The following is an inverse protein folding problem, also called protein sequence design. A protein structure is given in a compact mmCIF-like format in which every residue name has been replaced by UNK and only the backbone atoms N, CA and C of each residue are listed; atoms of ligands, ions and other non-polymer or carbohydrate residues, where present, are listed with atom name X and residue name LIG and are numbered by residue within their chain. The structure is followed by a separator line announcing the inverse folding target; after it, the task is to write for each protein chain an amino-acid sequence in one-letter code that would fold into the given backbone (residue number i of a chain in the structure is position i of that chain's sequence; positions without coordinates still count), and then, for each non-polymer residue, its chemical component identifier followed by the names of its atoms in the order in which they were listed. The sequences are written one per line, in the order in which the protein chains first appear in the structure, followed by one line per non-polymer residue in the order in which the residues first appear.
data_IF_136460497070
#
_entry.id   IF_136460497070
#
_cell.length_a   1.000
_cell.length_b   1.000
_cell.length_c   1.000
_cell.angle_alpha   90.00
_cell.angle_beta   90.00
_cell.angle_gamma   90.00
#
_symmetry.space_group_name_H-M   'P 1'
#
loop_
_entity.id
_entity.type
_entity.pdbx_description
1 polymer ?
#
# COMPACT_ATOMS: atom_id res chain seq x y z
N UNK A 1 26.82 7.05 -5.87
CA UNK A 1 27.31 7.63 -4.42
C UNK A 1 28.04 6.72 -3.60
N UNK A 2 29.30 7.39 -2.86
CA UNK A 2 29.92 6.75 -2.31
C UNK A 2 29.13 6.19 -0.83
N UNK A 3 29.49 5.54 -0.33
CA UNK A 3 28.93 5.06 1.31
C UNK A 3 28.80 5.67 2.31
N UNK A 4 27.74 6.36 2.98
CA UNK A 4 27.90 7.13 4.10
C UNK A 4 27.97 6.02 5.50
N UNK A 5 29.53 6.40 5.92
CA UNK A 5 29.42 5.71 7.10
C UNK A 5 28.86 6.83 8.44
N UNK A 6 27.32 6.24 8.64
CA UNK A 6 26.65 6.49 9.50
C UNK A 6 27.22 6.23 11.17
N UNK A 7 26.67 7.13 11.99
CA UNK A 7 27.16 6.96 13.71
C UNK A 7 26.07 5.68 13.60
N UNK A 8 26.91 4.77 14.84
CA UNK A 8 26.10 3.91 15.34
C UNK A 8 24.88 4.16 16.44
N UNK A 9 25.03 5.10 16.66
CA UNK A 9 23.40 5.63 17.36
C UNK A 9 22.28 5.86 15.94
N UNK A 10 22.80 5.68 15.32
CA UNK A 10 21.59 6.27 14.10
C UNK A 10 21.12 5.15 12.93
N UNK A 11 21.54 3.62 13.29
CA UNK A 11 21.49 3.01 12.17
C UNK A 11 21.56 1.62 13.58
N UNK A 12 20.05 0.98 13.40
CA UNK A 12 20.55 -0.14 14.25
C UNK A 12 21.10 -1.05 13.41
N UNK A 13 21.89 -2.03 13.71
CA UNK A 13 23.20 -3.31 12.78
C UNK A 13 22.20 -4.03 12.82
N UNK A 14 21.93 -4.60 11.36
CA UNK A 14 20.97 -6.07 10.88
C UNK A 14 21.82 -7.23 11.00
N UNK A 15 20.89 -8.05 11.78
CA UNK A 15 21.63 -9.19 12.16
C UNK A 15 21.15 -10.12 10.96
N UNK A 16 22.46 -10.96 10.21
CA UNK A 16 21.96 -11.67 9.21
C UNK A 16 21.53 -13.40 9.77
N UNK A 17 22.03 -13.67 11.18
CA UNK A 17 22.63 -14.82 11.89
C UNK A 17 21.58 -15.99 11.61
N UNK A 18 20.20 -15.88 11.77
CA UNK A 18 18.97 -16.18 12.01
C UNK A 18 18.51 -16.59 10.16
N UNK A 19 18.36 -17.87 9.74
CA UNK A 19 17.36 -17.61 8.59
C UNK A 19 15.92 -18.04 9.06
N UNK A 20 14.75 -17.44 8.56
CA UNK A 20 13.69 -18.99 8.50
C UNK A 20 13.16 -19.05 7.22
N UNK A 21 12.62 -20.07 7.08
CA UNK A 21 11.75 -20.70 5.70
C UNK A 21 10.09 -20.05 6.19
N UNK A 22 9.68 -19.28 5.32
CA UNK A 22 8.33 -18.65 5.05
C UNK A 22 7.47 -19.31 3.74
N UNK A 23 6.58 -19.45 3.82
CA UNK A 23 5.76 -20.75 2.61
C UNK A 23 4.57 -19.88 2.19
N UNK A 24 4.44 -19.53 1.24
CA UNK A 24 3.26 -18.60 0.71
C UNK A 24 2.73 -18.95 -0.38
N UNK A 25 1.31 -18.96 -0.91
CA UNK A 25 0.23 -19.53 -1.95
C UNK A 25 -0.24 -21.32 -1.26
N UNK A 26 -0.79 -22.02 -2.05
CA UNK A 26 -1.46 -23.08 -1.94
C UNK A 26 -1.18 -23.76 -3.46
N UNK A 27 -1.58 -25.10 -3.07
CA UNK A 27 -1.23 -26.03 -4.24
C UNK A 27 -0.28 -25.98 -4.83
N UNK A 28 -0.28 -26.08 -6.04
CA UNK A 28 0.95 -26.19 -7.09
C UNK A 28 1.98 -24.95 -7.55
N UNK A 29 1.04 -23.68 -6.39
CA UNK A 29 1.40 -22.26 -6.40
C UNK A 29 2.35 -22.15 -5.53
N UNK A 30 2.22 -23.20 -4.38
CA UNK A 30 3.10 -22.75 -3.14
C UNK A 30 4.78 -22.82 -3.50
N UNK A 31 5.14 -21.54 -2.44
CA UNK A 31 6.68 -21.40 -2.92
C UNK A 31 7.47 -21.33 -1.18
N UNK A 32 8.23 -21.48 -1.58
CA UNK A 32 8.96 -21.31 0.24
C UNK A 32 9.91 -20.78 -0.23
N UNK A 33 10.63 -19.53 0.84
CA UNK A 33 11.03 -18.73 0.64
C UNK A 33 12.42 -18.81 1.88
N UNK A 34 13.77 -18.68 1.72
CA UNK A 34 14.68 -18.56 3.10
C UNK A 34 15.21 -17.21 3.21
N UNK A 35 14.52 -16.61 4.40
CA UNK A 35 14.26 -15.26 5.12
C UNK A 35 15.12 -14.90 6.16
N UNK A 36 16.17 -13.81 6.17
CA UNK A 36 16.46 -13.49 7.54
C UNK A 36 15.17 -12.71 8.54
N UNK A 37 15.35 -13.98 9.87
CA UNK A 37 14.34 -13.18 10.81
C UNK A 37 14.21 -11.98 11.63
N UNK A 38 15.26 -11.07 11.32
CA UNK A 38 15.59 -9.78 12.38
C UNK A 38 14.86 -8.89 11.24
N UNK A 39 15.27 -9.00 9.92
CA UNK A 39 14.78 -8.53 8.78
C UNK A 39 13.27 -8.65 8.75
N UNK A 40 12.88 -9.47 8.12
CA UNK A 40 11.18 -9.46 8.40
C UNK A 40 10.45 -8.71 9.79
N UNK A 41 11.11 -9.53 10.95
CA UNK A 41 10.40 -9.09 12.25
C UNK A 41 10.11 -7.58 12.29
N UNK A 42 11.45 -7.05 11.90
CA UNK A 42 11.71 -5.63 11.66
C UNK A 42 10.63 -4.82 11.13
N UNK A 43 10.64 -5.02 10.17
CA UNK A 43 9.09 -4.69 9.29
C UNK A 43 7.59 -4.97 9.39
N UNK A 44 7.59 -6.40 10.32
CA UNK A 44 6.19 -7.02 10.23
C UNK A 44 5.92 -7.72 11.68
N UNK A 45 4.84 -6.88 12.40
CA UNK A 45 4.52 -7.25 13.89
C UNK A 45 3.88 -8.93 13.64
N UNK A 46 3.33 -8.85 12.76
CA UNK A 46 3.05 -10.60 12.72
C UNK A 46 4.22 -11.97 11.87
N UNK A 47 5.36 -11.47 11.52
CA UNK A 47 6.45 -12.41 11.71
C UNK A 47 7.35 -12.04 12.99
N UNK A 48 7.10 -10.98 14.11
CA UNK A 48 7.80 -10.53 15.04
C UNK A 48 6.92 -11.58 16.12
N UNK A 49 6.03 -11.68 16.19
CA UNK A 49 4.46 -12.43 16.97
C UNK A 49 5.26 -13.63 16.76
N UNK A 50 4.71 -14.02 15.50
CA UNK A 50 4.97 -15.42 15.21
C UNK A 50 6.72 -16.42 15.25
N UNK A 51 7.48 -15.20 15.24
CA UNK A 51 9.01 -15.66 15.58
C UNK A 51 9.34 -15.82 16.98
N UNK A 52 8.94 -14.79 17.92
CA UNK A 52 8.89 -14.55 18.63
C UNK A 52 8.69 -15.93 19.49
N UNK A 53 9.78 -16.15 20.69
CA UNK A 53 9.70 -17.74 21.71
C UNK A 53 10.10 -18.91 21.18
N UNK A 54 10.31 -19.79 22.36
CA UNK A 54 10.99 -20.70 22.08
C UNK A 54 10.18 -22.23 20.99
N UNK A 55 8.83 -21.89 21.26
CA UNK A 55 7.97 -22.97 20.48
C UNK A 55 7.92 -22.85 18.54
N UNK A 56 8.25 -21.81 18.32
CA UNK A 56 8.83 -21.81 16.64
C UNK A 56 10.11 -22.42 16.16
N UNK A 57 11.44 -22.67 17.46
CA UNK A 57 12.61 -23.09 17.52
C UNK A 57 12.52 -24.69 17.54
N UNK A 58 11.57 -25.01 18.32
CA UNK A 58 11.13 -26.29 18.59
C UNK A 58 10.29 -27.75 17.50
N UNK A 59 9.78 -26.39 16.85
CA UNK A 59 8.39 -27.63 15.96
C UNK A 59 8.38 -27.14 14.06
N UNK A 60 9.22 -26.58 13.38
CA UNK A 60 8.67 -26.81 11.77
C UNK A 60 9.69 -25.45 11.54
N UNK A 61 10.25 -24.46 11.82
CA UNK A 61 11.02 -23.12 11.10
C UNK A 61 10.28 -22.69 9.96
N UNK A 62 9.08 -22.91 9.88
CA UNK A 62 8.16 -22.75 8.68
C UNK A 62 6.82 -21.78 9.19
N UNK A 63 6.62 -20.94 8.42
CA UNK A 63 5.44 -19.45 8.84
C UNK A 63 4.69 -19.68 7.50
N UNK A 64 3.51 -19.68 7.34
CA UNK A 64 2.63 -19.59 6.23
C UNK A 64 2.33 -18.33 6.52
N UNK A 65 1.91 -17.30 5.26
CA UNK A 65 1.40 -15.94 4.75
C UNK A 65 -0.27 -16.03 4.82
N UNK A 66 -0.71 -15.55 5.59
CA UNK A 66 -2.59 -15.74 5.51
C UNK A 66 -2.90 -15.19 4.55
N UNK A 67 -2.54 -14.33 3.45
CA UNK A 67 -2.80 -13.70 2.96
C UNK A 67 -2.18 -13.20 1.29
N UNK A 68 -2.11 -13.14 0.36
CA UNK A 68 -1.47 -12.67 -0.83
C UNK A 68 -0.86 -14.02 -1.89
N UNK A 69 -0.53 -13.58 -2.89
CA UNK A 69 0.15 -14.49 -3.58
C UNK A 69 1.48 -14.31 -3.39
N UNK A 70 2.46 -15.25 -4.55
CA UNK A 70 3.99 -15.52 -4.59
C UNK A 70 4.32 -14.24 -5.02
N UNK A 71 3.73 -13.76 -6.01
CA UNK A 71 4.02 -12.19 -6.71
C UNK A 71 4.41 -11.06 -5.90
N UNK A 72 2.88 -11.17 -5.47
CA UNK A 72 2.73 -10.08 -4.07
C UNK A 72 4.04 -10.39 -3.01
N UNK A 73 4.37 -11.60 -2.06
CA UNK A 73 4.89 -11.91 -1.37
C UNK A 73 6.66 -11.15 -1.66
N UNK A 74 6.62 -11.37 -3.07
CA UNK A 74 8.13 -10.80 -3.53
C UNK A 74 7.99 -9.55 -3.65
N UNK A 75 7.60 -8.44 -3.81
CA UNK A 75 7.40 -7.52 -3.58
C UNK A 75 7.51 -7.11 -2.67
N UNK A 76 6.82 -7.63 -1.07
CA UNK A 76 6.84 -7.64 -0.19
C UNK A 76 8.32 -7.92 0.70
N UNK A 77 8.87 -8.61 0.30
CA UNK A 77 10.39 -8.58 0.57
C UNK A 77 11.24 -7.88 -0.20
N UNK A 78 11.71 -7.32 -1.79
CA UNK A 78 11.65 -6.50 -2.07
C UNK A 78 11.63 -5.13 -1.19
N UNK A 79 10.68 -4.88 -0.21
CA UNK A 79 10.29 -3.53 -0.05
C UNK A 79 11.19 -3.70 1.75
N UNK A 80 10.95 -4.87 2.05
CA UNK A 80 11.72 -5.78 3.60
C UNK A 80 13.06 -5.52 3.51
N UNK A 81 14.07 -5.96 2.25
CA UNK A 81 15.24 -5.49 2.73
C UNK A 81 15.84 -4.21 1.96
N UNK A 82 15.11 -3.95 0.90
CA UNK A 82 15.90 -3.00 0.22
C UNK A 82 15.31 -1.27 0.87
N UNK A 83 14.40 -1.32 1.32
CA UNK A 83 12.99 -0.11 1.27
C UNK A 83 12.62 0.60 -0.26
N UNK A 84 12.78 -0.16 -0.99
CA UNK A 84 11.98 0.34 -2.07
C UNK A 84 10.94 -0.44 -2.82
N UNK A 85 9.48 -0.12 -3.16
CA UNK A 85 8.66 -0.79 -4.14
C UNK A 85 9.33 -1.23 -5.05
N UNK A 86 9.03 -1.95 -6.13
CA UNK A 86 9.86 -1.84 -7.47
C UNK A 86 7.98 -2.42 -8.61
N UNK A 87 7.48 -2.03 -8.65
CA UNK A 87 6.16 -2.40 -8.65
C UNK A 87 6.17 -2.67 -10.74
N UNK A 88 6.88 -2.82 -11.38
CA UNK A 88 7.13 -3.23 -12.42
C UNK A 88 8.71 -3.59 -13.12
N UNK A 89 8.74 -4.72 -13.47
CA UNK A 89 10.37 -4.66 -14.66
C UNK A 89 10.52 -3.79 -15.36
N UNK A 90 11.93 -3.74 -15.92
CA UNK A 90 12.28 -2.68 -16.84
C UNK A 90 11.74 -2.78 -18.30
N UNK A 91 11.38 -4.39 -18.38
CA UNK A 91 10.32 -4.57 -19.79
C UNK A 91 9.01 -4.42 -19.86
N UNK A 92 8.11 -4.39 -18.50
CA UNK A 92 7.21 -4.13 -18.48
C UNK A 92 6.90 -2.29 -18.69
N UNK A 93 7.21 -1.58 -18.33
CA UNK A 93 7.79 -0.49 -18.17
C UNK A 93 7.39 0.31 -19.70
N UNK A 94 8.12 -0.43 -20.96
CA UNK A 94 8.26 -0.13 -21.95
C UNK A 94 6.74 -0.48 -22.80
N UNK A 95 5.56 -0.41 -22.00
CA UNK A 95 4.38 -0.75 -22.37
C UNK A 95 3.33 0.30 -21.58
N UNK A 96 3.56 1.27 -21.93
CA UNK A 96 2.84 2.54 -21.42
C UNK A 96 1.19 2.96 -20.91
N UNK A 97 0.90 1.93 -21.71
CA UNK A 97 -0.51 2.07 -21.31
C UNK A 97 -1.31 0.80 -20.31
N UNK A 98 -0.37 0.26 -20.44
CA UNK A 98 -1.00 -1.29 -19.66
C UNK A 98 -0.51 -0.99 -18.25
N UNK A 99 0.60 -0.79 -18.42
CA UNK A 99 1.69 -0.55 -16.89
C UNK A 99 0.97 0.32 -15.82
N UNK A 100 -0.11 1.33 -16.34
CA UNK A 100 -0.60 2.17 -14.89
C UNK A 100 -2.03 1.60 -14.52
N UNK A 101 -2.46 0.21 -15.07
CA UNK A 101 -3.38 -0.35 -14.16
C UNK A 101 -2.55 -1.61 -13.87
N UNK A 102 -2.03 -2.47 -14.35
CA UNK A 102 -0.74 -3.45 -13.65
C UNK A 102 -0.16 -2.96 -12.17
N UNK A 103 0.15 -2.08 -12.22
CA UNK A 103 1.14 -1.11 -11.36
C UNK A 103 -0.22 -0.58 -10.05
N UNK A 104 -0.72 -0.14 -10.13
CA UNK A 104 -2.14 0.41 -9.34
C UNK A 104 -2.81 -1.21 -8.82
N UNK A 105 -2.99 -2.48 -9.72
CA UNK A 105 -3.64 -3.46 -9.46
C UNK A 105 -2.52 -4.24 -7.70
N UNK A 106 -1.29 -4.27 -8.57
CA UNK A 106 0.46 -4.50 -7.53
C UNK A 106 0.06 -3.93 -6.30
N UNK A 107 -0.34 -2.30 -6.61
CA UNK A 107 -0.31 -1.49 -4.99
C UNK A 107 -1.31 -2.18 -4.06
N UNK A 108 -2.33 -2.18 -4.93
CA UNK A 108 -3.79 -2.64 -3.79
C UNK A 108 -3.70 -4.53 -3.67
N UNK A 109 -2.92 -4.95 -4.11
CA UNK A 109 -2.42 -6.44 -3.63
C UNK A 109 -1.87 -6.42 -2.43
N UNK A 110 -0.52 -5.26 -2.54
CA UNK A 110 0.77 -4.73 -1.60
C UNK A 110 0.17 -4.42 -0.24
N UNK A 111 -1.00 -3.53 -0.37
CA UNK A 111 -1.16 -2.81 0.81
C UNK A 111 -2.24 -3.72 1.61
N UNK A 112 -2.98 -4.65 1.18
CA UNK A 112 -3.68 -5.78 1.51
C UNK A 112 -2.64 -6.80 2.82
N UNK A 113 -1.91 -7.25 1.56
CA UNK A 113 -0.61 -8.27 2.24
C UNK A 113 0.01 -7.56 2.75
N UNK A 114 0.12 -5.78 3.02
CA UNK A 114 0.85 -5.12 4.49
C UNK A 114 -0.45 -5.03 5.16
N UNK A 115 -1.20 -5.41 5.35
CA UNK A 115 -2.00 -5.24 6.56
C UNK A 115 -2.37 -6.58 6.95
N UNK A 116 -2.00 -7.47 6.38
CA UNK A 116 -2.26 -8.79 7.08
C UNK A 116 -0.70 -9.18 8.04
N UNK A 117 0.23 -8.63 7.54
CA UNK A 117 1.74 -8.64 8.13
C UNK A 117 1.86 -7.50 8.79
N UNK A 118 0.96 -6.67 9.32
CA UNK A 118 1.07 -5.79 10.09
C UNK A 118 2.47 -4.91 10.08
N UNK A 119 2.30 -4.69 8.70
CA UNK A 119 3.65 -3.76 8.11
C UNK A 119 2.97 -2.15 7.51
N UNK A 120 2.77 -1.32 9.17
CA UNK A 120 1.93 -0.52 8.81
C UNK A 120 2.70 0.63 7.60
N UNK A 121 4.32 0.48 7.63
CA UNK A 121 4.73 1.69 7.16
C UNK A 121 4.87 1.06 5.64
N UNK A 122 4.84 0.22 5.48
CA UNK A 122 4.63 -0.62 3.74
C UNK A 122 3.44 -0.01 3.18
N UNK A 123 2.29 -0.20 4.14
CA UNK A 123 0.92 0.29 3.89
C UNK A 123 1.02 1.76 3.50
N UNK A 124 1.71 2.80 4.30
CA UNK A 124 1.38 3.89 4.05
C UNK A 124 2.53 4.65 3.25
N UNK A 125 3.65 3.84 2.60
CA UNK A 125 4.74 4.03 1.62
C UNK A 125 3.75 3.36 0.17
N UNK A 126 2.97 2.38 0.17
CA UNK A 126 2.02 1.73 -1.01
C UNK A 126 1.00 3.05 -0.94
N UNK A 127 0.61 3.60 -0.43
CA UNK A 127 -0.87 4.59 -0.03
C UNK A 127 0.22 5.70 -0.67
N UNK A 128 1.37 6.49 -0.39
CA UNK A 128 1.65 7.62 -1.39
C UNK A 128 1.93 7.36 -2.53
N UNK A 129 2.88 5.94 -2.82
CA UNK A 129 2.57 5.84 -4.25
C UNK A 129 1.52 5.79 -5.13
N UNK A 130 0.08 4.95 -4.91
CA UNK A 130 -1.18 5.00 -4.99
C UNK A 130 -1.34 6.91 -5.70
N UNK A 131 -1.11 7.74 -4.45
CA UNK A 131 -1.22 8.78 -4.41
C UNK A 131 -0.78 9.92 -5.63
N UNK A 132 0.27 9.41 -6.24
CA UNK A 132 1.15 9.99 -7.56
C UNK A 132 0.58 9.33 -9.04
N UNK A 133 0.42 7.89 -8.55
CA UNK A 133 -0.04 7.70 -9.84
C UNK A 133 -1.47 7.58 -9.97
N UNK A 134 -2.70 7.77 -8.75
CA UNK A 134 -4.18 8.40 -9.53
C UNK A 134 -3.95 9.71 -9.98
N UNK A 135 -2.84 10.59 -9.62
CA UNK A 135 -3.06 11.88 -9.96
C UNK A 135 -2.67 11.80 -11.32
N UNK A 136 -1.38 11.21 -11.93
CA UNK A 136 -0.78 10.89 -13.35
C UNK A 136 -1.89 9.83 -14.21
N UNK A 137 -2.33 9.35 -13.76
CA UNK A 137 -3.44 8.01 -15.09
C UNK A 137 -4.88 8.15 -14.71
N UNK A 138 -5.92 9.61 -14.68
CA UNK A 138 -7.11 9.69 -14.24
C UNK A 138 -7.39 8.23 -13.38
N UNK A 139 -7.34 8.23 -12.03
CA UNK A 139 -7.86 8.14 -11.08
C UNK A 139 -7.73 6.02 -10.72
N UNK A 140 -8.21 5.91 -9.59
CA UNK A 140 -8.41 4.45 -9.36
C UNK A 140 -8.80 3.39 -10.53
N UNK A 141 -8.33 2.29 -10.76
CA UNK A 141 -9.40 1.37 -11.82
C UNK A 141 -10.16 0.80 -11.07
N UNK A 142 -11.38 -0.26 -11.63
CA UNK A 142 -11.88 -1.16 -11.69
C UNK A 142 -11.47 -2.10 -10.82
N UNK A 143 -10.61 -2.51 -11.08
CA UNK A 143 -9.43 -3.60 -10.27
C UNK A 143 -9.42 -3.36 -8.78
N UNK A 144 -8.50 -2.04 -8.33
CA UNK A 144 -8.33 -1.15 -7.78
C UNK A 144 -9.54 -0.96 -6.99
N UNK A 145 -10.21 -0.72 -7.06
CA UNK A 145 -11.54 -0.21 -6.41
C UNK A 145 -12.26 -1.57 -5.46
N UNK A 146 -11.82 -2.65 -6.76
CA UNK A 146 -12.67 -3.90 -6.24
C UNK A 146 -11.72 -4.71 -5.22
N UNK A 147 -10.10 -4.50 -5.59
CA UNK A 147 -9.39 -4.91 -3.92
C UNK A 147 -9.32 -4.37 -3.25
N UNK A 148 -9.73 -2.72 -2.95
CA UNK A 148 -10.10 -2.18 -2.14
C UNK A 148 -11.31 -2.58 -1.45
N UNK A 149 -12.74 -2.72 -1.59
CA UNK A 149 -13.45 -3.13 -1.35
C UNK A 149 -14.16 -4.71 -0.82
N UNK A 150 -13.12 -5.39 -1.09
CA UNK A 150 -13.30 -6.84 -1.46
C UNK A 150 -12.14 -7.43 -0.10
N UNK A 151 -11.10 -6.87 0.21
CA UNK A 151 -10.03 -6.99 1.18
C UNK A 151 -9.54 -6.70 1.71
N UNK A 152 -9.80 -5.12 1.84
CA UNK A 152 -9.66 -4.43 3.37
C UNK A 152 -11.29 -3.97 4.04
N UNK A 153 -11.14 -3.93 5.49
CA UNK A 153 -11.97 -3.72 6.29
C UNK A 153 -12.71 -2.28 5.62
N UNK A 154 -14.23 -1.86 6.14
CA UNK A 154 -15.06 -0.35 5.50
C UNK A 154 -13.81 0.58 6.22
N UNK A 155 -13.02 0.85 7.00
CA UNK A 155 -12.17 1.87 7.14
C UNK A 155 -11.30 2.28 6.96
N UNK A 156 -10.81 1.14 5.99
CA UNK A 156 -9.42 1.44 5.10
C UNK A 156 -9.33 2.47 4.65
N UNK A 157 -7.56 2.85 4.73
CA UNK A 157 -7.54 4.17 4.34
C UNK A 157 -7.55 3.68 2.39
N UNK A 158 -7.11 2.84 1.94
CA UNK A 158 -6.93 2.45 0.50
C UNK A 158 -8.37 2.41 -0.03
N UNK A 159 -9.27 1.94 0.76
CA UNK A 159 -10.80 2.28 0.41
C UNK A 159 -11.35 3.87 0.43
N UNK A 160 -10.73 4.52 1.40
CA UNK A 160 -11.09 5.95 1.83
C UNK A 160 -10.69 6.70 0.41
N UNK A 161 -9.14 6.51 0.12
CA UNK A 161 -8.57 6.89 -1.36
C UNK A 161 -9.24 6.77 -2.22
N UNK A 162 -9.74 5.68 -2.74
CA UNK A 162 -10.20 5.38 -3.83
C UNK A 162 -11.89 6.08 -4.02
N UNK A 163 -12.38 6.38 -2.81
CA UNK A 163 -14.03 6.85 -2.63
C UNK A 163 -13.66 7.99 -3.13
N UNK A 164 -12.45 9.39 -1.99
CA UNK A 164 -12.44 10.71 -1.93
C UNK A 164 -12.70 11.09 -3.28
N UNK A 165 -11.25 10.10 -4.56
CA UNK A 165 -10.95 10.59 -5.34
C UNK A 165 -11.69 10.56 -7.22
N UNK A 166 -12.79 9.41 -6.40
CA UNK A 166 -14.10 9.45 -7.60
C UNK A 166 -15.16 10.13 -7.09
N UNK A 167 -15.33 10.38 -5.97
CA UNK A 167 -16.05 11.66 -5.34
C UNK A 167 -16.23 13.31 -5.90
N UNK A 168 -14.90 13.90 -5.84
CA UNK A 168 -14.03 14.94 -6.13
C UNK A 168 -13.98 14.78 -7.75
N UNK A 169 -13.97 13.69 -8.84
CA UNK A 169 -13.52 13.16 -10.18
C UNK A 169 -14.86 12.71 -11.04
N UNK A 170 -16.21 12.72 -10.70
CA UNK A 170 -17.19 12.10 -10.93
C UNK A 170 -17.56 11.91 -12.72
N UNK A 171 -17.28 10.70 -12.54
CA UNK A 171 -17.09 10.01 -14.33
C UNK A 171 -18.51 9.52 -14.55
N UNK A 172 -19.25 9.58 -14.67
CA UNK A 172 -20.65 9.13 -15.15
C UNK A 172 -21.14 7.64 -16.66
N UNK A 173 -19.78 8.17 -17.28
CA UNK A 173 -19.45 7.27 -18.24
C UNK A 173 -18.22 6.02 -17.84
N UNK A 174 -17.09 6.63 -17.18
CA UNK A 174 -16.64 5.32 -16.62
C UNK A 174 -16.89 4.39 -15.84
N UNK A 175 -18.08 5.03 -14.81
CA UNK A 175 -19.18 4.41 -13.95
C UNK A 175 -20.17 3.46 -14.82
N UNK A 176 -20.61 3.55 -15.79
CA UNK A 176 -21.10 2.96 -16.63
C UNK A 176 -20.33 1.51 -17.16
N UNK A 177 -19.72 1.57 -17.89
CA UNK A 177 -18.51 0.83 -18.14
C UNK A 177 -17.89 -0.02 -17.54
N UNK A 178 -17.81 0.54 -15.98
CA UNK A 178 -17.10 -0.79 -15.06
C UNK A 178 -18.22 -0.92 -13.93
N UNK A 179 -19.67 -0.98 -14.68
CA UNK A 179 -20.78 -1.51 -13.55
C UNK A 179 -20.68 -2.69 -12.83
N UNK A 180 -20.80 -3.41 -13.72
CA UNK A 180 -20.75 -5.26 -13.37
C UNK A 180 -19.55 -5.43 -13.32
N UNK A 181 -18.68 -4.70 -13.12
CA UNK A 181 -17.21 -4.52 -11.98
C UNK A 181 -16.63 -4.24 -10.79
N UNK A 182 -17.55 -2.78 -10.68
CA UNK A 182 -17.51 -2.60 -9.18
C UNK A 182 -18.09 -3.32 -8.20
N UNK A 183 -17.58 -3.14 -7.22
CA UNK A 183 -18.32 -3.72 -5.81
C UNK A 183 -19.71 -2.68 -5.87
N UNK A 184 -20.54 -3.30 -5.12
CA UNK A 184 -21.93 -2.63 -4.81
C UNK A 184 -21.72 -1.52 -3.68
N UNK A 185 -21.21 -1.74 -2.68
CA UNK A 185 -20.93 -1.31 -1.84
C UNK A 185 -20.43 0.23 -2.13
N UNK A 186 -19.22 0.50 -3.09
CA UNK A 186 -18.92 1.49 -3.76
C UNK A 186 -19.68 2.51 -4.47
N UNK A 187 -20.93 1.93 -4.98
CA UNK A 187 -22.17 2.60 -5.44
C UNK A 187 -22.79 3.36 -4.21
N UNK A 188 -22.86 2.38 -3.27
CA UNK A 188 -23.42 3.33 -2.01
C UNK A 188 -23.00 3.84 -0.86
N UNK A 189 -21.42 3.70 -1.41
CA UNK A 189 -20.37 4.94 -0.63
C UNK A 189 -20.82 6.39 -1.90
N UNK A 190 -20.44 6.15 -2.63
CA UNK A 190 -20.38 6.92 -3.96
C UNK A 190 -21.87 7.83 -3.74
N UNK A 191 -22.86 7.40 -3.36
CA UNK A 191 -24.14 7.90 -3.37
C UNK A 191 -24.19 8.96 -2.13
N UNK A 192 -24.06 8.52 -1.26
CA UNK A 192 -23.92 9.02 -0.14
C UNK A 192 -22.93 10.01 -0.25
N UNK A 193 -21.90 9.80 -0.33
CA UNK A 193 -20.84 11.41 -0.51
C UNK A 193 -20.92 12.08 -1.13
N UNK A 194 -21.39 11.69 -2.45
CA UNK A 194 -21.87 13.11 -3.39
C UNK A 194 -23.45 13.44 -2.90
N UNK A 195 -24.09 13.34 -1.89
CA UNK A 195 -25.40 13.70 -1.27
C UNK A 195 -24.41 14.68 -0.24
N UNK A 196 -23.76 14.66 0.74
CA UNK A 196 -22.96 14.89 1.94
C UNK A 196 -22.27 16.10 0.70
N UNK A 197 -21.60 15.91 0.00
CA UNK A 197 -20.86 17.28 -0.92
C UNK A 197 -22.11 18.07 -1.64
N UNK A 198 -22.80 17.75 -1.87
CA UNK A 198 -24.00 18.33 -2.16
C UNK A 198 -24.76 19.31 -1.47
N UNK A 199 -24.88 18.67 -0.13
CA UNK A 199 -24.91 19.49 1.07
C UNK A 199 -24.42 20.49 1.62
N UNK A 200 -23.23 20.27 1.23
CA UNK A 200 -22.13 21.05 1.53
C UNK A 200 -20.84 20.81 0.95
N UNK A 201 -20.05 21.76 0.17
CA UNK A 201 -19.14 21.42 -0.81
C UNK A 201 -17.91 21.56 -0.45
N UNK A 202 -17.87 22.16 1.22
CA UNK A 202 -16.29 22.08 1.61
C UNK A 202 -16.23 20.55 2.16
N UNK A 203 -16.98 19.33 2.26
CA UNK A 203 -16.30 18.46 2.02
C UNK A 203 -16.02 17.60 1.03
N UNK A 204 -15.79 18.30 -0.17
CA UNK A 204 -14.85 17.47 -0.94
C UNK A 204 -13.62 18.02 -1.14
N UNK A 205 -12.94 16.77 -0.23
CA UNK A 205 -11.63 16.83 0.06
C UNK A 205 -10.76 16.17 -1.55
N UNK A 206 -9.84 17.28 -1.91
CA UNK A 206 -8.61 16.38 -3.23
C UNK A 206 -7.92 15.72 -2.48
N UNK A 207 -7.44 14.64 -2.63
CA UNK A 207 -6.80 13.38 -2.17
C UNK A 207 -4.91 14.09 -2.33
N UNK A 208 -5.11 15.01 -3.61
CA UNK A 208 -3.68 15.50 -3.66
C UNK A 208 -3.41 16.08 -2.25
N UNK A 209 -4.33 17.28 -2.08
CA UNK A 209 -3.85 18.13 -1.22
C UNK A 209 -4.30 18.16 0.22
N UNK A 210 -4.76 16.90 0.41
CA UNK A 210 -5.46 16.79 1.74
C UNK A 210 -3.98 16.35 2.76
N UNK A 211 -3.87 16.44 4.05
CA UNK A 211 -2.89 15.95 4.41
C UNK A 211 -2.34 14.36 4.58
N UNK A 212 -1.08 13.93 4.60
CA UNK A 212 -0.70 12.49 4.53
C UNK A 212 -1.28 11.86 5.53
N UNK A 213 -1.62 11.85 6.98
CA UNK A 213 -2.37 11.18 7.82
C UNK A 213 -4.37 10.98 7.68
N UNK A 214 -4.22 11.85 6.57
CA UNK A 214 -6.03 11.16 6.16
C UNK A 214 -6.34 10.22 5.65
N UNK A 215 -4.59 9.90 5.16
CA UNK A 215 -4.86 8.52 4.33
C UNK A 215 -3.67 7.32 4.96
N UNK A 216 -2.94 7.94 5.83
CA UNK A 216 -1.37 7.05 6.58
C UNK A 216 -2.48 7.12 7.77
N UNK A 217 -1.78 5.28 7.97
CA UNK A 217 -2.06 4.95 9.19
C UNK A 217 -1.16 4.89 10.08
N UNK A 218 -1.09 5.18 11.59
CA UNK A 218 -0.42 5.59 12.95
C UNK A 218 -0.56 4.33 13.91
N UNK A 219 0.88 4.21 14.55
CA UNK A 219 0.88 3.00 15.47
C UNK A 219 2.21 3.70 16.34
N UNK A 220 2.63 2.96 17.26
CA UNK A 220 3.51 2.91 17.87
C UNK A 220 4.61 3.21 17.56
N UNK A 221 5.00 1.99 16.75
CA UNK A 221 6.04 2.11 15.72
C UNK A 221 5.56 2.90 14.06
N UNK A 222 5.12 3.60 13.80
CA UNK A 222 5.06 4.34 12.78
C UNK A 222 4.46 5.60 13.43
N UNK A 223 4.76 7.03 13.80
CA UNK A 223 3.72 8.65 14.18
C UNK A 223 3.75 8.71 13.46
N UNK A 224 2.63 9.67 13.75
CA UNK A 224 1.97 11.25 12.69
C UNK A 224 3.23 11.40 11.95
N UNK A 225 2.29 11.62 10.82
CA UNK A 225 3.53 12.62 9.82
C UNK A 225 3.38 13.73 9.94
N UNK A 226 4.73 14.30 10.17
CA UNK A 226 4.76 15.80 10.06
C UNK A 226 4.69 16.40 9.31
N UNK A 227 3.78 17.92 9.68
CA UNK A 227 3.15 18.63 8.39
C UNK A 227 4.38 18.97 7.98
N UNK A 228 4.66 18.83 6.78
CA UNK A 228 5.91 19.53 5.90
C UNK A 228 5.11 21.12 5.72
N UNK A 229 6.16 21.64 5.79
CA UNK A 229 5.99 23.39 5.58
C UNK A 229 4.92 23.62 4.31
N UNK A 230 3.53 24.08 4.43
CA UNK A 230 2.92 24.54 3.07
C UNK A 230 3.67 24.90 2.12
N UNK A 231 3.96 24.61 0.94
CA UNK A 231 4.30 25.14 -0.35
C UNK A 231 3.61 26.20 -0.97
N UNK A 232 3.44 27.30 -0.48
CA UNK A 232 2.09 27.95 -0.97
C UNK A 232 2.60 28.31 -2.43
N UNK A 233 1.49 27.82 -3.47
CA UNK A 233 1.39 28.68 -5.00
C UNK A 233 2.01 29.78 -4.95
N UNK A 234 3.53 29.69 -5.22
CA UNK A 234 3.97 31.44 -6.18
C UNK A 234 3.14 31.84 -6.82
N UNK A 235 2.25 33.08 -6.29
CA UNK A 235 1.66 33.89 -7.17
C UNK A 235 2.38 34.19 -7.90
N UNK A 236 2.49 33.91 -9.54
CA UNK A 236 2.34 34.43 -10.46
C UNK A 236 1.66 36.11 -11.12
N UNK A 237 2.56 36.81 -10.59
CA UNK A 237 2.24 38.32 -10.89
C UNK A 237 2.89 38.76 -12.09
N UNK A 238 2.29 37.99 -13.06
CA UNK A 238 2.68 38.64 -15.00
C UNK A 238 2.80 39.85 -14.88
N UNK A 239 3.76 40.60 -15.50
CA UNK A 239 4.09 41.95 -15.60
C UNK A 239 4.42 41.59 -17.41
#
# INVERSE_FOLDING_TARGET
MAPTILPAAQVEQLDFSEAVTVAVGDGDSKQQFLLHKNIISRHSKFFRKALSGNFFEAKKKSINVPEGDVATFKLWIQWAYSGNIVLLSASEQEHQNDDCALARKRCGKLYVLADALEDTLCRNTVTDLLKKKLLLHHGPSAELCKIAYEHTPENSKLRKLCLDWLVINPSGTWLRDHRDRLPPALFADLAIEWGVVADDQSWAIDPFNAPKCKYHDHDTEVPACEEGPEESPASNKTT
#
